data_IF_548479275142
#
_entry.id   IF_548479275142
#
_cell.length_a   1.000
_cell.length_b   1.000
_cell.length_c   1.000
_cell.angle_alpha   90.00
_cell.angle_beta   90.00
_cell.angle_gamma   90.00
#
_symmetry.space_group_name_H-M   'P 1'
#
loop_
_entity.id
_entity.type
_entity.pdbx_description
1 polymer ?
#
# COMPACT_ATOMS: atom_id res chain seq x y z
N UNK A 1 -10.76 -15.45 17.18
CA UNK A 1 -11.40 -14.30 16.30
C UNK A 1 -11.54 -13.21 16.86
N UNK A 2 -11.39 -11.82 16.92
CA UNK A 2 -12.08 -11.06 17.10
C UNK A 2 -12.52 -10.16 16.17
N UNK A 3 -13.99 -10.02 16.06
CA UNK A 3 -15.09 -9.31 15.61
C UNK A 3 -15.11 -7.95 14.65
N UNK A 4 -14.61 -7.98 13.40
CA UNK A 4 -14.56 -6.68 13.17
C UNK A 4 -15.54 -5.36 14.17
N UNK A 5 -15.17 -4.37 14.34
CA UNK A 5 -16.13 -3.66 15.38
C UNK A 5 -17.26 -2.95 14.19
N UNK A 6 -18.16 -2.53 14.64
CA UNK A 6 -19.49 -2.01 14.26
C UNK A 6 -19.14 -0.96 13.86
N UNK A 7 -19.09 -0.40 12.60
CA UNK A 7 -19.03 0.57 12.08
C UNK A 7 -19.75 2.00 12.34
N UNK A 8 -20.82 1.71 13.66
CA UNK A 8 -21.71 2.73 13.93
C UNK A 8 -22.40 2.96 15.34
N UNK A 9 -20.65 2.66 15.96
CA UNK A 9 -20.24 3.25 17.25
C UNK A 9 -18.95 4.81 17.10
N UNK A 10 -19.82 5.84 17.65
CA UNK A 10 -19.32 6.87 18.25
C UNK A 10 -17.91 7.32 18.17
N UNK A 11 -17.10 7.60 17.08
CA UNK A 11 -15.93 7.88 16.79
C UNK A 11 -15.03 7.75 18.18
N UNK A 12 -13.45 6.97 18.04
CA UNK A 12 -13.43 6.58 19.16
C UNK A 12 -12.18 8.14 19.64
N UNK A 13 -12.47 9.32 18.64
CA UNK A 13 -11.57 10.18 19.00
C UNK A 13 -12.34 11.78 19.44
N UNK A 14 -13.44 11.12 19.52
CA UNK A 14 -14.87 12.30 19.75
C UNK A 14 -15.01 13.51 18.66
N UNK A 15 -14.43 13.61 17.38
CA UNK A 15 -14.51 14.60 16.84
C UNK A 15 -16.34 14.91 16.15
N UNK A 16 -16.05 15.89 15.84
CA UNK A 16 -17.59 16.37 14.66
C UNK A 16 -17.40 17.54 13.48
N UNK A 17 -18.18 16.91 12.76
CA UNK A 17 -18.25 17.92 10.98
C UNK A 17 -18.31 19.62 11.89
N UNK A 18 -17.82 20.77 11.63
CA UNK A 18 -17.44 22.17 11.98
C UNK A 18 -16.72 22.14 13.03
N UNK A 19 -16.56 21.25 13.85
CA UNK A 19 -15.91 21.17 14.52
C UNK A 19 -14.28 22.35 14.34
N UNK A 20 -13.48 23.11 15.32
CA UNK A 20 -12.55 23.32 15.11
C UNK A 20 -10.89 23.15 15.81
N UNK A 21 -10.19 22.60 14.96
CA UNK A 21 -9.14 21.85 15.89
C UNK A 21 -7.92 22.69 15.77
N UNK A 22 -7.08 22.91 16.34
CA UNK A 22 -5.84 23.70 17.12
C UNK A 22 -6.11 24.90 16.36
N UNK A 23 -7.28 25.63 16.78
CA UNK A 23 -7.51 26.88 16.64
C UNK A 23 -7.45 27.74 14.68
N UNK A 24 -7.50 26.27 13.87
CA UNK A 24 -7.18 27.13 12.83
C UNK A 24 -8.09 25.82 11.54
N UNK A 25 -8.09 24.61 11.67
CA UNK A 25 -8.52 23.52 10.93
C UNK A 25 -9.84 23.36 11.64
N UNK A 26 -10.99 23.88 10.79
CA UNK A 26 -12.53 23.44 10.38
C UNK A 26 -12.75 21.89 9.59
N UNK A 27 -13.21 21.13 10.80
CA UNK A 27 -13.46 19.94 10.05
C UNK A 27 -14.61 19.88 9.14
N UNK A 28 -14.63 19.35 7.98
CA UNK A 28 -15.72 19.18 7.26
C UNK A 28 -16.39 18.20 6.78
N UNK A 29 -15.87 17.07 6.50
CA UNK A 29 -16.23 15.62 6.22
C UNK A 29 -15.49 14.71 6.66
N UNK A 30 -16.10 13.81 6.99
CA UNK A 30 -14.99 12.26 7.33
C UNK A 30 -14.79 11.70 5.83
N UNK A 31 -13.42 11.11 5.35
CA UNK A 31 -13.21 10.76 4.68
C UNK A 31 -12.53 9.22 4.63
N UNK A 32 -12.44 8.59 5.99
CA UNK A 32 -11.79 7.41 6.06
C UNK A 32 -11.89 6.89 7.70
N UNK A 33 -12.30 5.92 8.30
CA UNK A 33 -11.66 5.42 9.07
C UNK A 33 -11.31 3.91 9.18
N UNK A 34 -9.75 3.63 10.24
CA UNK A 34 -9.30 2.79 10.44
C UNK A 34 -9.23 2.22 11.99
N UNK A 35 -8.42 0.90 12.18
CA UNK A 35 -8.67 0.95 13.21
C UNK A 35 -7.46 1.77 14.31
N UNK A 36 -6.98 2.56 14.16
CA UNK A 36 -6.27 3.16 14.54
C UNK A 36 -6.34 4.75 14.45
N UNK A 37 -7.27 5.25 13.52
CA UNK A 37 -7.20 6.67 12.91
C UNK A 37 -8.56 6.94 12.22
N UNK A 38 -9.06 8.13 12.54
CA UNK A 38 -9.94 8.74 11.49
C UNK A 38 -9.60 9.75 10.39
N UNK A 39 -9.57 10.15 9.30
CA UNK A 39 -9.40 10.89 8.65
C UNK A 39 -10.29 12.02 8.00
N UNK A 40 -9.84 13.19 8.14
CA UNK A 40 -11.37 14.34 7.70
C UNK A 40 -10.64 15.04 6.73
N UNK A 41 -11.43 15.24 6.09
CA UNK A 41 -10.91 16.85 5.19
C UNK A 41 -11.40 17.58 6.13
N UNK A 42 -10.84 19.20 5.87
CA UNK A 42 -10.65 20.17 6.70
C UNK A 42 -10.33 21.26 5.79
N UNK A 43 -11.12 22.41 6.36
CA UNK A 43 -10.72 23.77 5.65
C UNK A 43 -9.60 24.71 7.06
N UNK A 44 -8.61 24.98 6.53
CA UNK A 44 -7.45 25.73 6.68
C UNK A 44 -8.20 27.12 6.91
N UNK A 45 -8.10 27.62 7.52
CA UNK A 45 -8.71 29.09 7.72
C UNK A 45 -7.90 30.57 7.79
N UNK A 46 -6.71 29.78 8.06
CA UNK A 46 -5.41 30.88 7.80
C UNK A 46 -5.04 30.69 6.55
N UNK A 47 -4.85 29.60 5.65
CA UNK A 47 -4.61 29.89 4.13
C UNK A 47 -5.63 29.76 3.09
N UNK A 48 -6.48 29.76 3.96
CA UNK A 48 -7.95 29.57 2.87
C UNK A 48 -7.81 28.21 2.01
N UNK A 49 -7.11 27.22 2.14
CA UNK A 49 -7.16 26.29 1.60
C UNK A 49 -7.86 24.36 2.09
N UNK A 50 -7.60 23.68 1.59
CA UNK A 50 -8.30 22.51 2.00
C UNK A 50 -7.11 21.55 2.81
N UNK A 51 -7.04 20.50 3.50
CA UNK A 51 -6.44 19.78 4.08
C UNK A 51 -6.99 18.57 4.69
N UNK A 52 -6.19 17.44 4.59
CA UNK A 52 -6.57 16.54 5.01
C UNK A 52 -6.01 16.29 6.73
N UNK A 53 -6.82 16.02 7.32
CA UNK A 53 -6.22 15.77 8.88
C UNK A 53 -6.60 14.10 9.72
N UNK A 54 -5.62 13.27 9.61
CA UNK A 54 -5.78 12.08 10.07
C UNK A 54 -5.08 12.17 11.78
N UNK A 55 -6.58 12.00 12.38
CA UNK A 55 -6.59 11.99 13.63
C UNK A 55 -6.49 10.39 14.25
N UNK A 56 -4.77 10.21 14.87
CA UNK A 56 -4.89 8.75 15.23
C UNK A 56 -5.48 8.66 16.68
N UNK A 57 -5.97 7.50 17.17
CA UNK A 57 -6.57 7.01 18.38
C UNK A 57 -5.35 7.39 19.73
N UNK A 58 -5.85 7.54 20.83
CA UNK A 58 -4.87 8.35 22.33
C UNK A 58 -3.75 6.56 22.42
N UNK A 59 -4.15 5.53 22.42
CA UNK A 59 -3.27 4.83 22.31
C UNK A 59 -2.08 4.35 21.40
N UNK A 60 -1.74 4.99 20.14
CA UNK A 60 -1.12 4.94 19.31
C UNK A 60 0.66 5.75 20.10
N UNK A 61 0.36 6.75 20.81
CA UNK A 61 1.34 7.26 21.30
C UNK A 61 1.86 7.40 22.74
N UNK A 62 2.58 7.73 23.42
CA UNK A 62 2.67 7.59 25.09
C UNK A 62 2.97 6.45 25.97
N UNK A 63 3.00 5.17 25.41
CA UNK A 63 3.11 4.15 25.61
C UNK A 63 4.63 3.31 25.87
N UNK A 64 4.88 2.07 26.46
CA UNK A 64 5.92 1.10 25.87
C UNK A 64 6.00 1.07 24.53
N UNK A 65 4.86 0.94 23.74
CA UNK A 65 4.56 0.77 21.98
C UNK A 65 3.95 1.73 21.23
N UNK A 66 4.75 2.75 21.41
CA UNK A 66 4.53 4.08 20.35
C UNK A 66 4.32 3.40 18.68
N UNK A 67 3.68 3.73 17.89
CA UNK A 67 3.98 4.00 16.71
C UNK A 67 5.02 4.80 15.87
N UNK A 68 5.35 4.94 14.55
CA UNK A 68 6.05 5.07 14.14
C UNK A 68 6.07 6.60 13.38
N UNK A 69 4.25 6.39 12.96
CA UNK A 69 4.40 7.00 11.43
C UNK A 69 4.59 8.75 11.77
N UNK A 70 4.28 9.75 12.80
CA UNK A 70 4.19 10.86 12.67
C UNK A 70 6.37 10.87 12.89
N UNK A 71 7.29 10.09 12.90
CA UNK A 71 8.38 10.54 13.03
C UNK A 71 8.79 10.04 11.73
N UNK A 72 8.03 8.98 10.81
CA UNK A 72 8.39 8.64 9.61
C UNK A 72 8.41 9.74 8.75
N UNK A 73 6.67 10.29 9.09
CA UNK A 73 6.31 11.46 8.00
C UNK A 73 6.96 12.63 7.54
N UNK A 74 7.28 12.89 9.19
CA UNK A 74 8.47 14.03 9.54
C UNK A 74 10.09 14.06 8.68
N UNK A 75 10.58 12.85 8.89
CA UNK A 75 12.19 12.26 8.45
C UNK A 75 12.02 12.29 6.57
N UNK A 76 10.92 11.65 6.06
CA UNK A 76 10.54 11.55 4.99
C UNK A 76 10.21 12.94 4.09
N UNK A 77 9.55 13.90 4.69
CA UNK A 77 9.57 15.28 4.70
C UNK A 77 10.72 15.83 4.02
N UNK A 78 12.15 15.60 4.85
CA UNK A 78 13.29 16.40 5.20
C UNK A 78 13.90 15.68 4.38
N UNK A 79 13.96 13.92 4.34
CA UNK A 79 15.42 13.20 3.79
C UNK A 79 15.56 13.75 2.70
N UNK A 80 15.43 13.92 1.50
CA UNK A 80 15.95 14.39 0.10
C UNK A 80 14.23 14.74 -0.97
N UNK A 81 14.12 16.09 -0.41
CA UNK A 81 12.75 16.43 -1.35
C UNK A 81 13.03 16.44 -2.90
N UNK A 82 14.55 16.61 -3.38
CA UNK A 82 14.85 16.34 -5.14
C UNK A 82 15.20 14.86 -5.62
N UNK A 83 14.80 14.07 -4.77
CA UNK A 83 14.27 12.50 -5.30
C UNK A 83 13.04 12.74 -5.88
N UNK A 84 13.09 11.98 -6.89
CA UNK A 84 11.80 11.84 -8.02
C UNK A 84 10.92 10.89 -7.23
N UNK A 85 10.61 10.00 -6.50
CA UNK A 85 9.79 9.83 -5.31
C UNK A 85 9.25 10.34 -4.19
N UNK A 86 9.88 11.78 -3.70
CA UNK A 86 9.70 12.33 -2.61
C UNK A 86 7.92 13.29 -3.03
N UNK A 87 7.48 12.89 -4.59
CA UNK A 87 6.26 13.63 -4.32
C UNK A 87 5.64 12.18 -4.76
N UNK A 88 5.60 11.10 -4.31
CA UNK A 88 4.75 10.12 -4.58
C UNK A 88 4.62 9.20 -2.59
N UNK A 89 4.84 10.39 -2.03
CA UNK A 89 4.49 10.00 -0.55
C UNK A 89 3.53 11.18 0.02
N UNK A 90 3.11 11.03 1.24
CA UNK A 90 2.39 11.99 1.73
C UNK A 90 3.05 13.13 2.26
N UNK A 91 2.40 14.52 1.98
CA UNK A 91 3.40 15.66 2.81
C UNK A 91 2.78 15.77 4.37
N UNK A 92 3.47 15.94 5.01
CA UNK A 92 3.12 16.36 6.25
C UNK A 92 3.25 17.84 6.45
N UNK A 93 2.55 18.84 6.39
CA UNK A 93 2.17 20.04 6.33
C UNK A 93 2.48 20.44 7.44
N UNK A 94 1.79 20.01 8.28
CA UNK A 94 1.85 20.30 10.28
C UNK A 94 1.04 19.14 11.11
N UNK A 95 1.50 19.10 11.94
CA UNK A 95 1.15 18.41 13.10
C UNK A 95 0.76 19.09 14.43
N UNK A 96 -0.30 18.66 15.36
CA UNK A 96 -0.38 19.06 16.15
C UNK A 96 -1.44 17.84 17.11
N UNK A 97 -1.47 18.32 18.71
CA UNK A 97 -2.10 17.27 19.40
C UNK A 97 -3.40 17.64 20.02
N UNK A 98 -4.70 16.66 19.88
CA UNK A 98 -5.94 17.34 20.02
C UNK A 98 -6.54 16.21 21.38
N UNK A 99 -7.17 17.53 22.90
CA UNK A 99 -7.22 16.71 23.67
C UNK A 99 -8.75 16.08 23.40
N UNK A 100 -8.72 14.86 24.62
CA UNK A 100 -10.29 14.57 24.73
C UNK A 100 -11.07 14.02 25.53
N UNK A 101 -11.85 13.42 26.21
CA UNK A 101 -11.74 12.31 27.66
C UNK A 101 -11.06 10.93 27.63
N UNK A 102 -10.84 10.73 26.42
CA UNK A 102 -9.82 9.45 26.05
C UNK A 102 -8.67 9.43 26.06
N UNK A 103 -7.96 10.53 25.62
CA UNK A 103 -6.66 11.61 25.76
C UNK A 103 -5.80 12.09 25.18
N UNK A 104 -4.87 12.03 24.52
CA UNK A 104 -4.07 12.90 23.57
C UNK A 104 -4.09 12.00 22.30
N UNK A 105 -4.79 12.80 21.28
CA UNK A 105 -4.78 12.01 19.63
C UNK A 105 -3.53 13.03 19.25
N UNK A 106 -2.94 12.53 18.62
CA UNK A 106 -1.86 13.06 17.40
C UNK A 106 -2.34 13.45 16.53
N UNK A 107 -2.52 14.33 16.11
CA UNK A 107 -3.08 14.72 14.16
C UNK A 107 -2.17 14.98 13.67
N UNK A 108 -2.09 14.19 12.20
CA UNK A 108 -1.43 14.96 11.08
C UNK A 108 -2.17 15.66 10.09
N UNK A 109 -1.54 16.94 9.95
CA UNK A 109 -2.37 17.93 9.01
C UNK A 109 -1.22 17.29 7.33
N UNK A 110 -1.99 16.66 6.01
CA UNK A 110 -1.42 16.26 4.82
C UNK A 110 -2.11 17.05 4.03
N UNK A 111 -1.65 17.00 2.44
CA UNK A 111 -2.80 17.06 1.58
C UNK A 111 -3.52 16.45 1.30
N UNK A 112 -4.68 16.98 0.77
CA UNK A 112 -5.97 15.82 0.75
C UNK A 112 -5.40 15.29 -0.70
N UNK A 113 -6.41 14.15 -0.59
CA UNK A 113 -6.13 13.04 -2.40
C UNK A 113 -7.74 13.22 -2.22
N UNK A 114 -7.93 12.51 -3.74
CA UNK A 114 -8.98 12.37 -4.36
C UNK A 114 -9.68 10.58 -3.78
N UNK A 115 -10.28 9.74 -4.31
CA UNK A 115 -10.10 8.12 -4.14
C UNK A 115 -8.78 7.88 -3.57
N UNK A 116 -8.50 6.43 -2.72
CA UNK A 116 -7.80 5.26 -3.24
C UNK A 116 -7.93 4.47 -4.52
N UNK A 117 -6.94 3.20 -4.86
CA UNK A 117 -6.77 2.71 -5.62
C UNK A 117 -7.65 1.67 -6.25
N UNK A 118 -8.62 1.49 -5.00
CA UNK A 118 -9.63 0.19 -4.80
C UNK A 118 -10.75 0.90 -5.49
N UNK A 119 -10.83 1.92 -5.23
CA UNK A 119 -12.21 3.01 -5.52
C UNK A 119 -11.94 3.37 -6.95
N UNK A 120 -10.84 4.08 -7.11
CA UNK A 120 -10.75 4.12 -8.63
C UNK A 120 -10.64 3.22 -9.94
N UNK A 121 -10.30 1.73 -9.41
CA UNK A 121 -10.23 0.40 -9.97
C UNK A 121 -11.89 0.47 -10.40
N UNK A 122 -12.95 0.69 -9.72
CA UNK A 122 -14.60 1.15 -10.66
C UNK A 122 -14.34 1.84 -11.40
N UNK A 123 -13.80 2.71 -11.55
CA UNK A 123 -13.86 3.51 -13.13
C UNK A 123 -14.00 2.67 -14.60
N UNK A 124 -12.92 1.47 -14.87
CA UNK A 124 -12.71 1.10 -15.47
C UNK A 124 -13.55 -0.44 -15.37
N UNK A 125 -14.00 -1.22 -16.84
CA UNK A 125 -14.63 -2.05 -17.39
C UNK A 125 -14.07 -3.21 -16.33
N UNK A 126 -14.76 -3.81 -16.03
CA UNK A 126 -14.64 -5.51 -15.35
C UNK A 126 -13.08 -4.96 -14.18
N UNK A 127 -13.03 -4.46 -13.46
CA UNK A 127 -12.23 -3.71 -12.63
C UNK A 127 -11.04 -3.83 -12.88
N UNK A 128 -10.82 -3.60 -14.20
CA UNK A 128 -9.22 -3.68 -15.05
C UNK A 128 -8.87 -2.65 -15.40
N UNK A 129 -7.52 -2.06 -14.49
CA UNK A 129 -7.12 -0.86 -15.05
C UNK A 129 -6.20 -1.00 -15.86
N UNK A 130 -6.46 -0.25 -17.61
CA UNK A 130 -5.46 -0.35 -18.91
C UNK A 130 -4.53 -0.61 -18.56
N UNK A 131 -2.94 -1.27 -19.18
CA UNK A 131 -2.29 -1.43 -19.24
C UNK A 131 -0.65 -0.03 -19.12
N UNK A 132 -1.49 0.68 -19.53
CA UNK A 132 -0.48 2.15 -19.85
C UNK A 132 -0.69 2.76 -18.79
N UNK A 133 -2.43 3.12 -18.24
CA UNK A 133 -2.81 3.54 -16.89
C UNK A 133 -1.70 2.91 -15.70
N UNK A 134 -1.86 1.30 -15.73
CA UNK A 134 -0.82 0.52 -14.90
C UNK A 134 0.93 0.56 -14.67
N UNK A 135 1.50 0.88 -16.12
CA UNK A 135 2.87 1.43 -15.56
C UNK A 135 3.26 2.44 -15.46
N UNK A 136 2.42 3.40 -16.01
CA UNK A 136 2.21 4.95 -14.95
C UNK A 136 2.53 4.66 -13.59
N UNK A 137 1.27 3.89 -13.05
CA UNK A 137 1.16 3.92 -11.21
C UNK A 137 1.86 2.90 -10.36
N UNK A 138 2.49 2.05 -11.37
CA UNK A 138 4.09 1.22 -10.80
C UNK A 138 4.98 1.93 -10.79
N UNK A 139 5.50 2.47 -11.68
CA UNK A 139 6.34 3.27 -11.98
C UNK A 139 6.35 4.28 -10.58
N UNK A 140 5.22 5.19 -10.26
CA UNK A 140 5.54 6.09 -9.25
C UNK A 140 5.07 5.06 -7.80
N UNK A 141 4.38 4.02 -7.83
CA UNK A 141 4.74 3.18 -6.66
C UNK A 141 6.45 2.71 -6.48
N UNK A 142 7.04 2.62 -7.43
CA UNK A 142 8.53 2.43 -7.49
C UNK A 142 9.19 3.28 -6.95
N UNK A 143 9.27 4.78 -8.15
CA UNK A 143 9.63 5.56 -7.13
C UNK A 143 9.45 6.25 -5.82
N UNK A 144 8.31 6.10 -4.78
CA UNK A 144 8.07 5.62 -3.36
C UNK A 144 9.00 5.07 -2.91
N UNK A 145 9.11 3.92 -3.13
CA UNK A 145 9.67 2.77 -2.45
C UNK A 145 11.08 3.37 -2.58
N UNK A 146 12.00 3.76 -3.90
CA UNK A 146 13.06 3.91 -3.75
C UNK A 146 13.70 4.77 -2.76
N UNK A 147 12.28 6.22 -2.83
CA UNK A 147 13.00 6.97 -2.24
C UNK A 147 12.54 6.96 -0.06
N UNK A 148 11.51 5.93 0.00
CA UNK A 148 11.59 5.43 0.98
C UNK A 148 12.48 4.50 1.59
N UNK A 149 13.21 3.95 0.39
CA UNK A 149 14.17 2.72 1.10
C UNK A 149 15.25 3.34 1.38
N UNK A 150 15.57 4.44 0.41
CA UNK A 150 16.71 4.91 0.71
C UNK A 150 16.77 5.84 1.97
N UNK A 151 15.69 6.42 2.07
CA UNK A 151 15.81 6.92 3.62
C UNK A 151 15.77 6.34 4.91
N UNK A 152 15.63 4.90 4.79
CA UNK A 152 15.84 3.81 5.01
C UNK A 152 14.35 3.49 5.95
N UNK A 153 13.09 3.53 5.46
CA UNK A 153 11.94 3.35 5.77
C UNK A 153 11.46 2.33 5.24
N UNK A 154 10.68 1.70 5.93
CA UNK A 154 9.76 0.51 5.00
C UNK A 154 8.42 0.41 5.33
N UNK A 155 7.68 0.21 4.14
CA UNK A 155 6.04 0.55 4.03
C UNK A 155 5.26 -0.70 5.01
N UNK A 156 5.62 -1.76 4.47
CA UNK A 156 5.18 -3.04 5.32
C UNK A 156 3.42 -2.94 5.17
N UNK A 157 2.80 -2.24 4.31
CA UNK A 157 1.53 -2.20 4.15
C UNK A 157 0.61 -2.19 2.69
N UNK A 158 1.44 -2.45 1.95
CA UNK A 158 0.54 -1.65 0.45
C UNK A 158 -0.51 -2.74 0.00
N UNK A 159 -1.69 -1.91 0.06
CA UNK A 159 -2.43 -2.44 -0.94
C UNK A 159 -3.02 -1.47 -1.30
N UNK A 160 -4.79 -1.68 -1.84
CA UNK A 160 -5.00 -0.67 -3.13
C UNK A 160 -6.11 0.35 -2.39
N UNK A 161 -6.22 0.12 -1.04
CA UNK A 161 -6.50 1.41 0.02
C UNK A 161 -5.73 2.27 0.37
N UNK A 162 -4.02 2.18 0.36
CA UNK A 162 -3.48 2.92 0.83
C UNK A 162 -2.43 3.49 -0.24
N UNK A 163 -3.23 3.26 -1.53
CA UNK A 163 -2.62 4.23 -2.76
C UNK A 163 -3.55 5.62 -2.97
N UNK A 164 -2.82 6.11 -3.42
CA UNK A 164 -4.23 7.32 -2.87
C UNK A 164 -3.90 8.15 -4.52
N UNK A 165 -5.13 8.39 -5.30
CA UNK A 165 -5.22 9.50 -6.21
C UNK A 165 -5.09 10.92 -5.63
N UNK A 166 -3.66 11.79 -6.36
CA UNK A 166 -3.61 13.16 -5.90
C UNK A 166 -4.34 13.95 -6.82
N UNK A 167 -4.71 14.64 -6.03
CA UNK A 167 -5.94 15.94 -6.48
C UNK A 167 -5.11 16.58 -8.02
N UNK A 168 -5.95 16.82 -9.00
CA UNK A 168 -4.89 18.06 -10.24
C UNK A 168 -5.28 19.52 -9.93
N UNK A 169 -6.56 19.70 -9.23
CA UNK A 169 -6.47 21.23 -8.88
C UNK A 169 -7.10 20.79 -7.63
N UNK A 170 -6.87 21.44 -6.42
CA UNK A 170 -7.39 21.94 -5.41
C UNK A 170 -8.86 22.13 -5.66
N UNK A 171 -9.03 22.67 -6.52
CA UNK A 171 -10.56 23.85 -6.47
C UNK A 171 -11.42 22.74 -6.64
N UNK A 172 -11.08 21.63 -7.15
CA UNK A 172 -12.31 20.66 -7.08
C UNK A 172 -12.75 20.13 -6.16
N UNK A 173 -11.90 20.58 -5.08
CA UNK A 173 -12.62 20.48 -3.30
C UNK A 173 -14.02 21.24 -3.29
N UNK A 174 -13.96 22.49 -3.64
CA UNK A 174 -15.10 23.69 -3.78
C UNK A 174 -16.08 22.74 -4.15
N UNK A 175 -16.18 22.95 -5.87
CA UNK A 175 -17.22 21.73 -6.59
C UNK A 175 -17.47 20.62 -6.30
N UNK A 176 -17.26 20.04 -4.97
CA UNK A 176 -16.91 18.64 -4.51
C UNK A 176 -18.15 19.03 -3.83
N UNK A 177 -17.13 20.31 -2.40
CA UNK A 177 -18.60 20.18 -0.98
C UNK A 177 -19.73 21.38 -1.81
N UNK A 178 -19.86 21.44 -2.83
CA UNK A 178 -20.96 22.53 -3.79
C UNK A 178 -22.22 21.94 -3.89
N UNK A 179 -23.63 21.96 -2.74
CA UNK A 179 -24.69 21.08 -3.08
C UNK A 179 -24.97 21.50 -4.93
N UNK A 180 -25.85 20.77 -5.27
CA UNK A 180 -26.61 19.29 -5.25
C UNK A 180 -24.93 18.41 -5.57
N UNK A 181 -24.79 17.56 -4.39
CA UNK A 181 -23.56 16.76 -4.80
C UNK A 181 -23.89 15.70 -5.79
N UNK A 182 -23.34 15.54 -7.16
CA UNK A 182 -23.66 14.38 -7.92
C UNK A 182 -22.52 12.91 -7.99
N UNK A 183 -20.95 13.49 -7.69
CA UNK A 183 -20.12 12.81 -8.24
C UNK A 183 -19.04 12.95 -7.11
N UNK A 184 -18.28 11.35 -6.72
CA UNK A 184 -17.30 11.61 -5.60
C UNK A 184 -16.02 12.42 -6.00
N UNK A 185 -15.52 12.64 -5.35
CA UNK A 185 -13.93 13.84 -5.51
C UNK A 185 -13.01 13.27 -6.27
N UNK A 186 -13.27 12.04 -6.96
CA UNK A 186 -12.20 11.64 -8.02
C UNK A 186 -12.64 11.59 -9.05
N UNK A 187 -14.20 11.33 -9.30
CA UNK A 187 -14.91 11.70 -10.77
C UNK A 187 -15.11 13.18 -10.62
N UNK A 188 -14.48 14.32 -9.80
CA UNK A 188 -14.70 15.04 -10.27
C UNK A 188 -13.02 15.84 -10.62
N UNK A 189 -12.00 15.05 -9.98
CA UNK A 189 -10.93 15.15 -10.44
C UNK A 189 -10.51 15.13 -11.97
N UNK A 190 -11.20 14.87 -12.80
CA UNK A 190 -10.93 14.88 -14.28
C UNK A 190 -11.94 14.96 -14.83
N UNK A 191 -11.52 15.68 -16.15
CA UNK A 191 -12.88 16.10 -16.56
C UNK A 191 -13.19 14.92 -17.88
N UNK A 192 -12.56 14.54 -18.47
CA UNK A 192 -12.92 12.69 -18.87
C UNK A 192 -12.49 11.70 -18.57
N UNK A 193 -12.58 10.59 -19.31
CA UNK A 193 -11.88 9.32 -18.80
C UNK A 193 -9.91 9.03 -19.72
N UNK A 194 -10.32 9.90 -20.74
CA UNK A 194 -9.20 10.29 -21.40
C UNK A 194 -7.91 10.75 -20.55
N UNK A 195 -8.49 11.32 -19.37
CA UNK A 195 -7.30 12.30 -18.53
C UNK A 195 -6.72 11.13 -17.87
N UNK A 196 -7.23 9.84 -17.63
CA UNK A 196 -6.88 8.75 -16.51
C UNK A 196 -5.39 8.26 -16.65
N UNK A 197 -5.07 8.69 -18.03
CA UNK A 197 -3.42 8.44 -18.29
C UNK A 197 -2.54 9.29 -17.80
N UNK A 198 -3.03 10.25 -17.00
CA UNK A 198 -2.10 11.48 -16.38
C UNK A 198 -2.12 10.99 -15.04
N UNK A 199 -2.54 10.14 -14.31
CA UNK A 199 -3.09 9.90 -13.26
C UNK A 199 -1.73 9.94 -12.17
N UNK A 200 -1.98 10.57 -11.13
CA UNK A 200 -0.94 10.21 -9.84
C UNK A 200 -0.70 10.25 -8.61
N UNK A 201 0.04 9.08 -8.70
CA UNK A 201 -0.81 8.74 -7.34
C UNK A 201 0.24 8.70 -6.21
N UNK A 202 0.19 8.71 -4.89
CA UNK A 202 0.66 8.73 -3.50
C UNK A 202 0.26 7.75 -2.58
N UNK A 203 1.66 6.97 -2.48
CA UNK A 203 1.72 5.93 -0.87
C UNK A 203 1.46 5.83 0.05
N UNK A 204 0.13 6.57 0.51
CA UNK A 204 -0.35 6.94 1.71
C UNK A 204 -0.62 5.89 3.13
N UNK A 205 -0.75 5.87 4.08
CA UNK A 205 -1.02 5.20 5.38
C UNK A 205 0.52 4.91 5.94
N UNK A 206 1.23 5.34 6.52
CA UNK A 206 2.45 5.25 6.81
C UNK A 206 2.62 4.46 8.41
N UNK A 207 0.88 4.36 9.16
CA UNK A 207 0.72 4.00 10.01
C UNK A 207 1.57 2.17 10.61
N UNK A 208 1.95 1.89 9.58
CA UNK A 208 2.46 0.29 9.87
C UNK A 208 3.61 0.55 9.81
N UNK A 209 4.59 1.62 8.86
CA UNK A 209 5.26 1.81 8.49
C UNK A 209 7.10 1.65 9.77
N UNK A 210 8.07 1.00 9.22
CA UNK A 210 8.78 0.71 10.13
C UNK A 210 10.47 1.14 9.65
N UNK A 211 11.54 1.41 10.30
CA UNK A 211 12.59 1.80 10.19
C UNK A 211 13.50 0.63 10.11
N UNK A 212 14.28 0.48 8.91
CA UNK A 212 14.98 -0.59 8.51
C UNK A 212 16.10 -1.20 9.71
N UNK A 213 16.00 -0.14 10.95
CA UNK A 213 17.02 -0.72 11.80
C UNK A 213 15.78 -1.38 12.97
N UNK A 214 14.89 -0.59 13.32
CA UNK A 214 13.40 -0.54 13.91
C UNK A 214 12.58 -1.03 13.76
N UNK A 215 11.79 -2.72 13.80
CA UNK A 215 10.81 -2.88 13.54
C UNK A 215 9.83 -2.53 14.58
N UNK A 216 8.42 -2.35 14.21
CA UNK A 216 7.23 -2.13 14.86
C UNK A 216 6.74 -3.42 15.03
N UNK A 217 6.85 -4.41 14.43
CA UNK A 217 6.39 -5.30 14.64
C UNK A 217 6.64 -6.48 13.60
N UNK A 218 7.10 -7.91 13.51
CA UNK A 218 7.37 -8.79 12.85
C UNK A 218 6.34 -9.90 11.94
N UNK A 219 4.73 -9.12 12.41
CA UNK A 219 3.39 -9.72 11.55
C UNK A 219 3.12 -8.76 10.73
N UNK A 220 3.73 -8.34 9.45
CA UNK A 220 3.44 -6.89 8.62
C UNK A 220 2.56 -7.96 7.29
N UNK A 221 2.14 -6.57 6.57
CA UNK A 221 1.55 -7.00 4.80
C UNK A 221 -0.16 -7.51 5.37
N UNK A 222 -0.55 -7.08 4.48
CA UNK A 222 -1.82 -7.50 3.97
C UNK A 222 -1.82 -9.33 3.86
N UNK A 223 -2.78 -10.41 4.43
CA UNK A 223 -2.38 -11.72 3.94
C UNK A 223 -2.01 -12.20 3.09
N UNK A 224 -3.02 -11.71 1.82
CA UNK A 224 -1.96 -12.45 0.11
C UNK A 224 -1.26 -11.98 -0.42
N UNK A 225 -0.70 -10.86 0.35
CA UNK A 225 0.16 -9.81 -0.16
C UNK A 225 1.67 -10.11 0.39
N UNK A 226 1.80 -11.05 1.23
CA UNK A 226 2.60 -11.13 2.26
C UNK A 226 4.36 -11.92 1.74
N UNK A 227 5.04 -11.19 1.95
CA UNK A 227 6.23 -11.68 1.44
C UNK A 227 7.18 -13.54 2.23
N UNK A 228 7.43 -13.71 1.38
CA UNK A 228 7.87 -15.83 2.23
C UNK A 228 8.71 -15.64 3.38
N UNK A 229 9.37 -14.71 3.57
CA UNK A 229 10.61 -14.41 4.41
C UNK A 229 9.77 -14.22 5.90
N UNK A 230 8.50 -13.23 5.53
CA UNK A 230 7.56 -12.76 6.62
C UNK A 230 7.03 -13.77 7.26
N UNK A 231 6.36 -15.06 6.12
CA UNK A 231 5.62 -16.06 6.25
C UNK A 231 6.47 -16.97 6.70
N UNK A 232 7.69 -16.99 6.47
CA UNK A 232 8.63 -18.00 7.32
C UNK A 232 9.10 -17.08 9.13
N UNK A 233 8.85 -16.07 9.04
CA UNK A 233 9.55 -15.66 10.32
C UNK A 233 11.00 -15.15 10.78
N UNK A 234 11.46 -15.21 9.16
CA UNK A 234 12.77 -14.57 9.14
C UNK A 234 12.68 -13.32 9.11
N UNK A 235 13.96 -12.87 9.42
CA UNK A 235 14.75 -11.30 9.04
C UNK A 235 14.42 -10.48 7.56
N UNK A 236 13.58 -9.93 7.77
CA UNK A 236 13.02 -9.23 6.72
C UNK A 236 13.80 -7.70 7.03
N UNK A 237 13.61 -6.70 4.94
CA UNK A 237 13.87 -5.62 5.20
C UNK A 237 12.90 -5.09 4.15
N UNK A 238 13.80 -4.24 3.27
CA UNK A 238 12.71 -3.21 2.34
C UNK A 238 12.51 -4.19 1.11
N UNK A 239 12.86 -5.06 0.74
CA UNK A 239 12.63 -6.22 -0.06
C UNK A 239 10.84 -6.51 0.06
N UNK A 240 10.70 -6.57 1.41
CA UNK A 240 9.00 -7.28 1.53
C UNK A 240 7.95 -6.33 0.70
N UNK A 241 7.92 -5.11 0.92
CA UNK A 241 7.44 -3.68 0.01
C UNK A 241 7.35 -4.03 -1.44
N UNK A 242 8.41 -4.97 -1.89
CA UNK A 242 8.84 -5.10 -3.50
C UNK A 242 8.17 -6.35 -3.82
N UNK A 243 8.20 -7.19 -2.86
CA UNK A 243 6.94 -8.32 -3.09
C UNK A 243 5.71 -8.07 -2.92
N UNK A 244 5.49 -7.31 -1.89
CA UNK A 244 4.16 -6.58 -1.73
C UNK A 244 3.21 -5.83 -2.70
N UNK A 245 4.05 -5.13 -3.44
CA UNK A 245 4.12 -4.52 -5.04
C UNK A 245 4.00 -5.40 -6.16
N UNK A 246 4.54 -6.39 -6.62
CA UNK A 246 4.05 -7.24 -6.82
C UNK A 246 3.43 -8.24 -7.14
N UNK A 247 2.99 -8.88 -5.87
CA UNK A 247 1.87 -9.82 -5.39
C UNK A 247 0.14 -8.92 -5.88
N UNK A 248 0.63 -7.11 -6.03
CA UNK A 248 -0.78 -6.65 -6.26
C UNK A 248 -1.03 -6.36 -7.41
N UNK A 249 -0.08 -6.49 -8.41
CA UNK A 249 -0.28 -5.59 -9.58
C UNK A 249 -1.09 -6.76 -10.27
N UNK A 250 -1.12 -8.01 -10.64
CA UNK A 250 -1.92 -8.56 -11.51
C UNK A 250 -3.70 -8.48 -10.86
N UNK A 251 -3.72 -7.93 -9.21
CA UNK A 251 -5.22 -7.98 -9.04
C UNK A 251 -5.41 -6.37 -9.79
N UNK A 252 -4.69 -5.71 -9.90
CA UNK A 252 -5.09 -4.23 -10.49
C UNK A 252 -5.32 -4.43 -11.87
N UNK A 253 -4.04 -4.99 -12.50
CA UNK A 253 -4.28 -5.28 -14.04
C UNK A 253 -5.75 -6.27 -14.48
N UNK A 254 -5.63 -7.55 -13.87
CA UNK A 254 -5.98 -8.65 -14.57
C UNK A 254 -7.94 -8.47 -13.61
N UNK A 255 -7.86 -7.84 -12.29
CA UNK A 255 -8.70 -8.41 -11.29
C UNK A 255 -8.37 -10.01 -10.96
N UNK A 256 -7.44 -10.26 -10.81
CA UNK A 256 -6.91 -11.54 -10.48
C UNK A 256 -5.82 -11.51 -9.11
N UNK A 257 -6.31 -12.01 -7.89
CA UNK A 257 -5.04 -12.47 -7.22
C UNK A 257 -4.30 -13.88 -7.16
N UNK A 258 -3.24 -13.07 -7.02
CA UNK A 258 -2.15 -14.34 -7.47
C UNK A 258 -2.34 -15.35 -6.64
N UNK A 259 -2.30 -15.09 -5.25
CA UNK A 259 -2.52 -15.79 -4.01
C UNK A 259 -3.81 -16.09 -3.32
N UNK A 260 -4.14 -17.06 -2.58
CA UNK A 260 -5.91 -17.36 -1.99
C UNK A 260 -5.73 -17.85 -0.49
N UNK A 261 -4.22 -18.78 -0.87
CA UNK A 261 -3.77 -20.06 0.62
C UNK A 261 -4.78 -20.65 0.77
N UNK A 262 -6.07 -21.75 -0.21
CA UNK A 262 -6.89 -22.50 0.22
C UNK A 262 -5.96 -23.71 -0.91
N UNK A 263 -6.79 -24.95 0.01
CA UNK A 263 -6.29 -26.20 -0.37
C UNK A 263 -7.30 -26.16 -2.08
N UNK A 264 -8.51 -25.77 -1.76
CA UNK A 264 -9.27 -25.67 -3.04
C UNK A 264 -10.01 -24.38 -3.31
N UNK A 265 -9.99 -24.06 -5.13
CA UNK A 265 -10.27 -23.14 -5.19
C UNK A 265 -12.20 -22.91 -4.82
N UNK A 266 -12.52 -22.18 -3.70
CA UNK A 266 -13.69 -21.57 -2.73
C UNK A 266 -14.09 -22.68 -1.70
N UNK A 267 -13.41 -23.87 -0.96
CA UNK A 267 -13.48 -24.58 -0.29
C UNK A 267 -12.27 -23.89 0.96
N UNK A 268 -12.84 -24.06 2.24
CA UNK A 268 -11.93 -24.24 3.50
C UNK A 268 -11.45 -22.27 3.35
N UNK A 269 -10.89 -22.69 5.01
CA UNK A 269 -10.71 -21.08 5.31
C UNK A 269 -8.93 -20.90 4.47
N UNK A 270 -8.48 -19.42 4.72
CA UNK A 270 -6.92 -19.68 4.48
C UNK A 270 -5.92 -20.15 5.59
N UNK A 271 -4.62 -20.81 4.96
CA UNK A 271 -3.80 -21.39 5.37
C UNK A 271 -2.51 -21.36 4.65
N UNK A 272 -1.53 -20.80 5.52
CA UNK A 272 0.03 -20.84 5.49
C UNK A 272 0.52 -21.35 4.44
N UNK A 273 0.08 -22.81 5.12
CA UNK A 273 1.28 -23.79 3.80
C UNK A 273 0.74 -23.71 2.76
N UNK A 274 -0.31 -23.44 2.76
CA UNK A 274 -1.08 -23.13 0.89
C UNK A 274 -0.81 -22.35 0.30
N UNK A 275 -0.45 -20.79 0.84
CA UNK A 275 0.11 -19.70 0.47
C UNK A 275 1.47 -20.16 -0.12
N UNK A 276 2.27 -20.52 1.12
CA UNK A 276 3.49 -21.36 0.41
C UNK A 276 3.57 -21.90 -0.56
N UNK A 277 2.58 -22.93 -0.47
CA UNK A 277 2.61 -23.82 -1.84
C UNK A 277 2.48 -22.86 -3.01
N UNK A 278 1.50 -21.96 -3.40
CA UNK A 278 1.17 -20.86 -4.67
C UNK A 278 2.67 -20.32 -4.93
N UNK A 279 2.93 -20.63 -4.23
CA UNK A 279 4.38 -19.44 -3.93
C UNK A 279 5.72 -20.22 -4.85
N UNK A 280 5.83 -21.71 -4.28
CA UNK A 280 6.30 -22.66 -4.35
C UNK A 280 6.02 -22.89 -6.18
N UNK A 281 4.60 -23.10 -6.27
CA UNK A 281 4.58 -23.79 -7.40
C UNK A 281 4.86 -22.70 -8.53
N UNK A 282 5.15 -21.28 -8.24
CA UNK A 282 4.79 -20.01 -9.20
C UNK A 282 6.29 -20.14 -9.71
N UNK A 283 7.09 -19.78 -8.29
CA UNK A 283 8.58 -18.81 -8.46
C UNK A 283 9.70 -19.81 -8.23
N UNK A 284 9.10 -21.13 -7.62
CA UNK A 284 10.05 -22.15 -7.36
C UNK A 284 10.45 -22.20 -5.64
N UNK A 285 11.75 -22.92 -5.05
CA UNK A 285 11.80 -23.22 -4.06
C UNK A 285 12.08 -22.29 -3.15
N UNK A 286 12.07 -22.24 -1.94
CA UNK A 286 13.08 -21.43 -1.21
C UNK A 286 14.26 -21.19 -0.44
N UNK A 287 14.52 -20.24 -1.02
CA UNK A 287 16.85 -20.75 -0.47
C UNK A 287 16.85 -21.19 0.79
N UNK A 288 17.85 -22.70 1.05
CA UNK A 288 18.00 -23.36 2.52
C UNK A 288 18.12 -22.27 3.37
N UNK A 289 19.35 -21.12 2.67
CA UNK A 289 19.83 -20.37 4.35
C UNK A 289 18.24 -19.80 4.61
N UNK A 290 17.34 -19.37 3.65
CA UNK A 290 16.05 -18.57 4.34
C UNK A 290 15.55 -19.65 4.87
N UNK A 291 14.91 -20.63 5.00
CA UNK A 291 14.49 -21.35 5.69
C UNK A 291 15.29 -22.01 7.06
N UNK A 292 16.71 -21.93 6.59
CA UNK A 292 17.19 -22.06 8.05
C UNK A 292 17.43 -21.26 9.38
N UNK A 293 17.10 -19.82 8.71
CA UNK A 293 16.67 -18.29 9.51
C UNK A 293 15.26 -18.13 9.76
N UNK A 294 14.62 -19.08 9.40
CA UNK A 294 12.86 -19.17 9.55
C UNK A 294 12.99 -18.96 10.93
N UNK A 295 11.71 -18.49 11.66
CA UNK A 295 11.62 -18.68 12.86
C UNK A 295 11.54 -20.01 13.85
N UNK A 296 12.14 -20.67 14.56
CA UNK A 296 12.12 -22.14 14.85
C UNK A 296 11.37 -22.09 16.07
N UNK A 297 10.25 -20.74 16.39
CA UNK A 297 10.08 -20.74 17.96
C UNK A 297 8.54 -20.97 17.34
N UNK A 298 8.23 -20.75 16.31
CA UNK A 298 6.80 -21.04 15.83
C UNK A 298 6.44 -22.39 15.22
N UNK A 299 7.80 -23.06 14.91
CA UNK A 299 8.15 -23.97 13.92
C UNK A 299 8.10 -24.39 12.41
N UNK A 300 7.31 -23.22 11.72
CA UNK A 300 6.77 -23.21 10.61
C UNK A 300 7.51 -24.21 9.67
N UNK A 301 8.99 -23.80 9.57
CA UNK A 301 9.89 -24.88 8.72
C UNK A 301 9.58 -26.06 9.05
N UNK A 302 9.74 -26.52 10.26
CA UNK A 302 9.70 -27.92 10.21
C UNK A 302 8.55 -28.85 9.91
N UNK A 303 7.62 -27.88 10.26
CA UNK A 303 5.96 -28.33 10.21
C UNK A 303 5.79 -28.52 8.58
N UNK A 304 5.92 -27.35 7.70
CA UNK A 304 5.47 -27.50 6.49
C UNK A 304 7.29 -27.60 5.14
N UNK A 305 8.05 -28.07 5.67
CA UNK A 305 9.27 -27.98 4.62
C UNK A 305 9.86 -29.83 4.79
N UNK A 306 10.01 -30.46 4.03
CA UNK A 306 11.06 -31.92 3.96
C UNK A 306 12.29 -30.93 4.40
N UNK A 307 13.39 -32.20 4.33
CA UNK A 307 14.91 -32.02 4.17
C UNK A 307 15.72 -31.86 3.40
N UNK A 308 14.79 -31.87 2.14
CA UNK A 308 14.81 -31.47 0.86
C UNK A 308 14.85 -29.33 0.59
N UNK A 309 14.01 -28.89 1.70
CA UNK A 309 13.56 -27.80 1.41
C UNK A 309 11.88 -27.37 0.59
N UNK A 310 12.01 -29.15 0.26
CA UNK A 310 10.40 -28.64 -0.41
C UNK A 310 8.64 -29.10 0.35
N UNK A 311 7.60 -28.40 0.25
CA UNK A 311 6.69 -28.51 0.90
C UNK A 311 6.54 -30.15 1.27
N UNK A 312 5.91 -30.34 2.30
CA UNK A 312 5.61 -31.56 2.57
C UNK A 312 3.92 -32.08 2.64
N UNK A 313 4.09 -32.87 1.95
CA UNK A 313 2.31 -33.06 1.51
C UNK A 313 1.26 -32.25 0.61
N UNK A 314 2.50 -31.67 -0.77
CA UNK A 314 2.06 -30.58 -0.98
C UNK A 314 0.51 -31.11 -2.06
N UNK A 315 -0.81 -30.11 -2.38
CA UNK A 315 -1.71 -30.03 -2.87
C UNK A 315 -0.78 -29.98 -4.36
N UNK A 316 -1.53 -30.89 -5.36
CA UNK A 316 -1.27 -29.94 -6.93
C UNK A 316 -1.61 -28.69 -7.32
N UNK A 317 -0.84 -28.60 -7.88
CA UNK A 317 -0.62 -26.88 -8.29
C UNK A 317 -0.08 -26.55 -9.44
N UNK A 318 -1.30 -26.92 -10.43
CA UNK A 318 -1.09 -26.57 -11.72
C UNK A 318 -0.48 -24.83 -12.62
N UNK A 319 -0.13 -24.33 -11.54
CA UNK A 319 0.16 -22.74 -11.88
C UNK A 319 0.98 -22.57 -12.91
N UNK A 320 0.84 -21.81 -13.37
CA UNK A 320 1.67 -21.19 -14.80
C UNK A 320 1.16 -19.80 -14.65
N UNK A 321 2.53 -18.94 -14.19
CA UNK A 321 2.31 -17.24 -14.13
C UNK A 321 2.38 -16.37 -15.10
N UNK A 322 2.41 -17.18 -16.59
CA UNK A 322 1.70 -16.69 -17.67
C UNK A 322 0.27 -16.76 -18.00
N UNK A 323 -0.52 -17.51 -17.22
CA UNK A 323 -1.45 -18.36 -16.97
C UNK A 323 -2.56 -16.87 -16.37
N UNK A 324 -1.89 -16.23 -15.40
CA UNK A 324 -2.40 -15.25 -15.15
C UNK A 324 -2.70 -13.75 -14.72
N UNK A 325 -2.10 -13.17 -16.69
CA UNK A 325 -1.85 -12.57 -16.95
C UNK A 325 -2.75 -12.84 -18.50
N UNK A 326 -4.25 -11.99 -18.36
CA UNK A 326 -5.02 -11.65 -20.04
C UNK A 326 -5.26 -10.80 -20.46
N UNK A 327 -5.30 -10.07 -19.78
CA UNK A 327 -5.67 -8.50 -20.41
C UNK A 327 -4.06 -8.21 -21.35
N UNK A 328 -3.18 -8.80 -21.39
CA UNK A 328 -2.02 -7.94 -22.02
C UNK A 328 -1.45 -9.40 -22.83
N UNK A 329 -1.21 -9.42 -24.11
CA UNK A 329 -0.28 -10.41 -25.07
C UNK A 329 0.92 -9.77 -25.26
N UNK A 330 1.39 -10.88 -26.61
CA UNK A 330 2.76 -10.92 -27.08
C UNK A 330 3.97 -10.58 -26.15
N UNK A 331 4.95 -9.27 -27.35
CA UNK A 331 5.66 -9.15 -26.30
C UNK A 331 5.65 -8.03 -25.15
N UNK A 332 4.64 -7.07 -25.05
CA UNK A 332 4.42 -6.58 -23.54
C UNK A 332 4.25 -7.75 -22.52
N UNK A 333 3.52 -8.44 -22.86
CA UNK A 333 3.44 -9.42 -21.82
C UNK A 333 4.47 -10.72 -21.29
N UNK A 334 5.25 -10.60 -22.19
CA UNK A 334 6.98 -11.41 -22.29
C UNK A 334 7.54 -10.09 -20.75
N UNK A 335 7.45 -8.74 -21.56
CA UNK A 335 7.64 -7.80 -20.47
C UNK A 335 7.66 -7.71 -19.38
N UNK A 336 6.21 -7.90 -18.91
CA UNK A 336 5.38 -8.10 -17.85
C UNK A 336 5.81 -8.72 -17.05
N UNK A 337 5.98 -10.46 -17.71
CA UNK A 337 6.35 -11.60 -16.78
C UNK A 337 7.62 -11.14 -16.36
N UNK A 338 8.37 -10.99 -17.09
CA UNK A 338 10.01 -10.50 -16.88
C UNK A 338 10.10 -9.50 -15.16
N UNK A 339 9.15 -8.36 -15.22
CA UNK A 339 9.32 -7.70 -13.99
C UNK A 339 8.74 -8.33 -12.77
N UNK A 340 7.37 -9.23 -13.10
CA UNK A 340 6.79 -10.02 -11.80
C UNK A 340 7.64 -11.01 -11.38
N UNK A 341 8.83 -11.77 -12.39
CA UNK A 341 10.18 -12.33 -11.93
C UNK A 341 10.84 -11.84 -11.22
N UNK A 342 10.87 -10.32 -11.25
CA UNK A 342 12.11 -9.55 -10.62
C UNK A 342 11.46 -9.19 -9.17
N UNK A 343 10.02 -8.94 -8.77
CA UNK A 343 9.41 -8.50 -8.09
C UNK A 343 9.64 -9.79 -6.84
N UNK A 344 8.74 -10.61 -7.44
CA UNK A 344 8.41 -11.71 -6.48
C UNK A 344 9.46 -12.41 -6.94
N UNK A 345 10.75 -12.40 -6.42
CA UNK A 345 11.97 -13.18 -6.34
C UNK A 345 11.51 -13.64 -4.92
N UNK A 346 12.33 -14.85 -4.89
CA UNK A 346 11.46 -15.56 -3.37
C UNK A 346 13.20 -15.13 -2.23
N UNK A 347 14.36 -15.39 -2.84
CA UNK A 347 15.55 -15.28 -2.23
C UNK A 347 15.52 -13.28 -1.82
N UNK A 348 14.84 -12.74 -0.99
CA UNK A 348 14.87 -11.33 -0.39
C UNK A 348 16.42 -10.53 -1.14
N UNK A 349 17.31 -11.50 -0.91
CA UNK A 349 18.96 -11.10 -1.46
C UNK A 349 19.06 -10.72 -2.64
N UNK A 350 18.69 -11.83 -3.64
CA UNK A 350 18.75 -11.71 -5.20
C UNK A 350 16.91 -10.75 -5.52
N UNK A 351 15.91 -10.46 -4.73
CA UNK A 351 14.43 -9.47 -5.06
C UNK A 351 15.38 -7.73 -5.38
N UNK A 352 15.14 -7.73 -6.91
CA UNK A 352 15.13 -6.06 -7.54
C UNK A 352 14.80 -5.17 -6.31
N UNK A 353 15.50 -4.06 -6.05
CA UNK A 353 15.25 -3.27 -5.69
C UNK A 353 14.70 -2.50 -6.57
N UNK A 354 13.89 -1.64 -5.84
CA UNK A 354 12.58 -0.42 -6.42
C UNK A 354 13.82 0.19 -7.83
N UNK A 355 14.94 0.67 -7.56
CA UNK A 355 15.48 1.48 -8.23
C UNK A 355 16.07 0.45 -9.42
N UNK A 356 16.31 -0.26 -9.46
CA UNK A 356 16.64 -1.50 -10.64
C UNK A 356 14.94 -2.00 -11.68
N UNK A 357 14.02 -2.14 -10.66
CA UNK A 357 12.76 -2.31 -11.67
C UNK A 357 12.59 -1.06 -12.19
N UNK A 358 12.91 0.52 -11.86
CA UNK A 358 12.28 1.48 -13.01
C UNK A 358 12.97 1.16 -14.14
N UNK A 359 13.81 0.83 -14.06
CA UNK A 359 14.58 0.30 -15.88
C UNK A 359 14.51 -0.68 -16.43
N UNK A 360 13.05 -1.61 -15.87
CA UNK A 360 12.33 -2.69 -16.94
C UNK A 360 11.82 -2.15 -17.89
N UNK A 361 11.81 -2.85 -19.09
CA UNK A 361 11.37 -3.07 -20.89
C UNK A 361 9.94 -2.71 -20.24
N UNK A 362 9.13 -3.33 -19.39
CA UNK A 362 7.92 -3.21 -19.37
C UNK A 362 7.53 -1.82 -19.42
N UNK A 363 8.27 -1.07 -18.27
CA UNK A 363 8.21 0.55 -17.60
C UNK A 363 8.97 1.37 -18.12
N UNK A 364 9.60 0.85 -19.47
CA UNK A 364 10.29 1.90 -20.55
C UNK A 364 9.90 2.50 -21.73
N UNK A 365 8.64 1.53 -21.99
CA UNK A 365 7.84 1.89 -23.41
C UNK A 365 7.12 3.16 -23.43
N UNK A 366 6.75 3.68 -24.88
CA UNK A 366 6.70 4.89 -25.11
C UNK A 366 5.35 5.30 -24.22
N UNK A 367 4.59 6.36 -24.05
CA UNK A 367 3.62 7.10 -23.35
C UNK A 367 3.83 7.31 -21.60
N UNK A 368 4.84 7.05 -21.24
CA UNK A 368 5.34 7.95 -19.80
C UNK A 368 5.37 9.18 -20.24
N UNK A 369 4.67 10.28 -19.64
CA UNK A 369 4.72 11.54 -19.70
C UNK A 369 6.61 12.62 -19.42
N UNK A 370 6.91 13.21 -19.84
CA UNK A 370 7.95 13.78 -19.94
C UNK A 370 8.12 13.80 -17.78
N UNK A 371 7.35 14.41 -17.32
CA UNK A 371 6.77 14.64 -15.91
C UNK A 371 7.73 13.78 -15.14
N UNK A 372 7.49 12.26 -15.65
CA UNK A 372 8.06 11.46 -14.98
C UNK A 372 9.05 10.97 -15.32
N UNK A 373 9.73 11.43 -16.27
CA UNK A 373 11.46 11.10 -16.11
C UNK A 373 12.23 11.49 -15.03
#
# INVERSE_FOLDING_TARGET
>A
MPTQPDETGPDPQRVNTNQILNSRHQLLEKRGAGRYSTVWLARDQKESSYVAIKILTSGCYGSDHDIFELEILRHLRQANPNHPGHRHIPILLDDFTHEDPDGHHVCLVLEPMAEDLNSFSFFFEGVKIPSQIMKRITRQLLLALDYAHTAGVIHTDIKPDNIMIRLRDPSVIEKYLSPPRSLSLGEENFNDRSEFIQVQVVLGDWGSASWVYRHLTDWIQPTLLRAPEVMLGAEWGTGVDIWNLGALLPELLDAIRLFNGRAERGRGGYMMKHHLEEIEALFGVPPTWLLEKGDQEIEIVWRYFDEGGRIRDPVERPLKLGMWVEVIDGAEKAEYLDLLRGVLMIDPVRRRSARELLGMAWLAGEGIASDDL
#
